data_IF_038097693532
#
_entry.id   IF_038097693532
#
_cell.length_a   1.000
_cell.length_b   1.000
_cell.length_c   1.000
_cell.angle_alpha   90.00
_cell.angle_beta   90.00
_cell.angle_gamma   90.00
#
_symmetry.space_group_name_H-M   'P 1'
#
loop_
_entity.id
_entity.type
_entity.pdbx_description
1 polymer ?
#
# COMPACT_ATOMS: atom_id res chain seq x y z
N UNK A 1 7.23 -8.38 -2.42
CA UNK A 1 6.66 -7.92 -3.21
C UNK A 1 7.38 -6.48 -3.29
N UNK A 2 6.84 -5.94 -4.84
CA UNK A 2 7.55 -4.62 -5.48
C UNK A 2 6.72 -4.07 -6.01
N UNK A 3 7.20 -2.66 -4.76
CA UNK A 3 6.20 -1.37 -5.83
C UNK A 3 7.22 -0.77 -6.58
N UNK A 4 6.17 -0.62 -7.81
CA UNK A 4 6.67 0.22 -9.32
C UNK A 4 6.24 1.41 -8.61
N UNK A 5 7.56 2.50 -8.95
CA UNK A 5 7.83 3.92 -9.11
C UNK A 5 6.97 4.32 -10.26
N UNK A 6 5.56 5.02 -10.41
CA UNK A 6 4.50 5.17 -11.57
C UNK A 6 5.15 5.98 -12.27
N UNK A 7 5.57 6.96 -12.03
CA UNK A 7 6.72 8.21 -13.22
C UNK A 7 8.29 8.12 -13.56
N UNK A 8 8.68 6.70 -12.99
CA UNK A 8 10.21 6.74 -12.90
C UNK A 8 10.40 4.72 -13.17
N UNK A 9 11.92 4.54 -13.14
CA UNK A 9 12.30 3.40 -12.97
C UNK A 9 12.59 2.34 -11.98
N UNK A 10 12.64 3.06 -10.84
CA UNK A 10 12.49 2.43 -9.77
C UNK A 10 11.31 1.58 -9.06
N UNK A 11 11.83 0.79 -8.29
CA UNK A 11 11.33 -1.12 -7.32
C UNK A 11 11.45 -0.31 -6.09
N UNK A 12 10.85 -0.36 -5.17
CA UNK A 12 10.45 -0.29 -3.96
C UNK A 12 10.51 -2.14 -3.19
N UNK A 13 11.17 -2.88 -2.90
CA UNK A 13 11.13 -4.16 -2.61
C UNK A 13 11.32 -3.99 -1.14
N UNK A 14 9.74 -4.76 -0.52
CA UNK A 14 9.19 -4.77 0.65
C UNK A 14 9.16 -6.57 0.94
N UNK A 15 9.80 -6.55 2.28
CA UNK A 15 9.46 -8.46 2.52
C UNK A 15 8.06 -8.24 3.41
N UNK A 16 7.28 -9.05 2.82
CA UNK A 16 5.72 -9.60 3.55
C UNK A 16 5.87 -10.76 3.75
N UNK A 17 4.61 -11.23 4.54
CA UNK A 17 4.62 -12.56 5.46
C UNK A 17 3.91 -13.41 4.23
N UNK A 18 3.81 -14.82 4.01
CA UNK A 18 3.03 -15.22 3.30
C UNK A 18 1.54 -14.87 3.66
N UNK A 19 1.15 -14.71 4.35
CA UNK A 19 -0.53 -14.34 4.61
C UNK A 19 -1.02 -13.38 4.48
N UNK A 20 0.23 -12.49 4.81
CA UNK A 20 -0.31 -10.89 3.98
C UNK A 20 0.20 -10.62 2.15
N UNK A 21 0.92 -11.50 1.90
CA UNK A 21 1.16 -12.10 0.39
C UNK A 21 0.05 -12.40 -0.15
N UNK A 22 -0.72 -13.59 0.39
CA UNK A 22 -1.98 -13.92 -0.10
C UNK A 22 -3.18 -13.00 -0.29
N UNK A 23 -3.21 -12.31 0.90
CA UNK A 23 -4.45 -10.97 1.09
C UNK A 23 -4.20 -10.56 0.00
N UNK A 24 -3.08 -9.91 -0.26
CA UNK A 24 -2.43 -9.12 -1.63
C UNK A 24 -3.09 -9.27 -3.47
N UNK A 25 -2.22 -11.17 -2.64
CA UNK A 25 -2.68 -11.67 -4.72
C UNK A 25 -3.86 -11.67 -4.40
N UNK A 26 -4.94 -12.37 -3.92
CA UNK A 26 -6.40 -12.11 -3.66
C UNK A 26 -7.15 -10.95 -4.30
N UNK A 27 -6.79 -10.03 -3.50
CA UNK A 27 -7.47 -8.74 -3.96
C UNK A 27 -7.38 -8.48 -5.60
N UNK A 28 -6.05 -8.68 -6.04
CA UNK A 28 -5.60 -8.18 -7.12
C UNK A 28 -6.00 -9.15 -8.42
N UNK A 29 -6.63 -10.26 -7.73
CA UNK A 29 -6.84 -11.27 -8.87
C UNK A 29 -8.55 -11.41 -8.83
N UNK A 30 -9.10 -10.90 -8.02
CA UNK A 30 -10.33 -10.27 -7.87
C UNK A 30 -11.21 -11.34 -7.15
N UNK A 31 -10.32 -12.20 -6.26
CA UNK A 31 -10.65 -13.58 -5.82
C UNK A 31 -11.78 -13.65 -4.56
N UNK A 32 -13.35 -13.81 -4.76
CA UNK A 32 -14.18 -13.70 -3.33
C UNK A 32 -14.80 -14.97 -2.90
N UNK A 33 -15.00 -14.51 -1.61
CA UNK A 33 -15.06 -15.45 -0.87
C UNK A 33 -15.83 -15.87 -0.61
N UNK A 34 -16.70 -16.94 0.59
CA UNK A 34 -18.02 -16.42 0.94
C UNK A 34 -18.49 -15.56 2.37
N UNK A 35 -17.40 -15.70 2.88
CA UNK A 35 -17.39 -15.10 4.21
C UNK A 35 -16.04 -13.43 3.83
N UNK A 36 -15.94 -12.83 4.64
CA UNK A 36 -14.78 -11.44 4.41
C UNK A 36 -13.88 -11.77 5.17
N UNK A 37 -12.69 -11.50 4.46
CA UNK A 37 -11.25 -12.35 5.18
C UNK A 37 -10.93 -10.91 5.70
N UNK A 38 -9.88 -10.92 6.41
CA UNK A 38 -9.39 -9.77 7.51
C UNK A 38 -9.79 -8.55 6.67
N UNK A 39 -8.78 -8.81 5.96
CA UNK A 39 -8.62 -6.92 5.18
C UNK A 39 -10.15 -6.71 4.31
N UNK A 40 -10.95 -7.03 4.04
CA UNK A 40 -12.19 -7.42 3.38
C UNK A 40 -12.68 -6.79 5.04
N UNK A 41 -13.05 -7.18 6.00
CA UNK A 41 -13.49 -7.08 6.96
C UNK A 41 -13.62 -5.20 7.57
N UNK A 42 -11.76 -5.13 7.43
CA UNK A 42 -11.32 -4.09 8.07
C UNK A 42 -12.18 -2.64 6.92
N UNK A 43 -12.19 -3.13 5.83
CA UNK A 43 -12.52 -2.00 4.37
C UNK A 43 -13.81 -2.11 5.21
N UNK A 44 -15.05 -2.87 4.94
CA UNK A 44 -16.30 -2.81 4.99
C UNK A 44 -16.70 -2.06 6.72
N UNK A 45 -15.51 -2.19 7.46
CA UNK A 45 -15.70 -1.19 9.33
C UNK A 45 -15.76 0.17 8.54
N UNK A 46 -14.63 0.17 7.76
CA UNK A 46 -14.23 1.77 7.54
C UNK A 46 -15.93 2.47 6.69
N UNK A 47 -16.28 1.37 5.42
CA UNK A 47 -17.30 1.93 4.83
C UNK A 47 -18.37 2.09 5.54
N UNK A 48 -19.22 1.10 6.53
CA UNK A 48 -20.06 1.48 7.40
C UNK A 48 -20.12 1.97 8.53
N UNK A 49 -18.95 2.83 8.84
CA UNK A 49 -18.78 3.80 9.68
C UNK A 49 -18.42 5.14 9.23
N UNK A 50 -19.23 5.11 7.60
CA UNK A 50 -18.70 6.27 6.93
C UNK A 50 -17.27 6.99 7.21
N UNK A 51 -16.42 6.36 6.85
CA UNK A 51 -15.18 6.85 5.98
C UNK A 51 -14.50 6.00 5.26
N UNK A 52 -13.64 6.96 4.26
CA UNK A 52 -13.36 6.68 3.27
C UNK A 52 -11.62 6.72 2.93
N UNK A 53 -10.70 5.73 2.51
CA UNK A 53 -9.53 5.82 2.68
C UNK A 53 -9.16 6.52 1.20
N UNK A 54 -8.67 7.27 1.72
CA UNK A 54 -7.89 8.35 0.54
C UNK A 54 -6.67 7.89 0.01
N UNK A 55 -5.82 7.70 0.63
CA UNK A 55 -4.29 7.15 0.03
C UNK A 55 -3.47 6.22 1.33
N UNK A 56 -2.61 6.00 0.78
CA UNK A 56 -1.88 4.88 1.29
C UNK A 56 -0.34 5.82 1.28
N UNK A 57 0.61 5.88 2.22
CA UNK A 57 1.60 6.62 2.21
C UNK A 57 2.53 5.29 2.79
N UNK A 58 3.69 5.44 2.14
CA UNK A 58 5.05 4.58 2.70
C UNK A 58 5.65 5.81 3.01
N UNK A 59 5.79 5.50 4.36
CA UNK A 59 6.60 7.31 5.00
C UNK A 59 7.89 7.40 5.32
N UNK A 60 8.43 5.94 6.16
CA UNK A 60 9.39 5.70 6.76
C UNK A 60 10.34 4.68 6.69
N UNK A 61 11.34 4.11 6.73
CA UNK A 61 12.42 2.59 6.83
C UNK A 61 13.22 3.06 7.91
N UNK A 62 13.34 2.47 9.19
CA UNK A 62 13.90 2.56 9.93
C UNK A 62 14.12 1.63 10.25
N UNK A 63 15.60 0.70 10.39
CA UNK A 63 16.06 0.09 10.95
C UNK A 63 15.88 -1.57 10.01
N UNK A 64 15.02 -1.55 8.61
CA UNK A 64 14.76 -2.60 8.21
C UNK A 64 13.66 -2.48 7.68
N UNK A 65 12.81 -1.82 9.01
CA UNK A 65 11.31 -1.76 8.99
C UNK A 65 10.89 -0.54 7.98
N UNK A 66 9.77 -1.00 7.19
CA UNK A 66 9.29 0.15 6.64
C UNK A 66 7.37 0.74 7.28
N UNK A 67 7.43 1.65 7.47
CA UNK A 67 6.01 2.62 7.96
C UNK A 67 5.24 2.92 7.29
N UNK A 68 4.06 2.83 7.26
CA UNK A 68 2.82 3.27 6.51
C UNK A 68 2.05 4.01 7.02
N UNK A 69 1.27 4.86 6.76
CA UNK A 69 0.00 5.70 7.16
C UNK A 69 -1.15 5.33 5.91
N UNK A 70 -2.14 4.88 6.75
CA UNK A 70 -3.56 5.21 6.23
C UNK A 70 -4.27 6.56 6.17
N UNK A 71 -4.82 7.34 5.55
CA UNK A 71 -5.27 8.14 5.01
C UNK A 71 -6.73 8.71 5.26
N UNK A 72 -7.41 8.51 6.20
CA UNK A 72 -8.82 8.29 6.32
C UNK A 72 -9.56 9.42 6.21
N UNK A 73 -10.61 9.99 5.24
CA UNK A 73 -11.38 10.73 5.71
C UNK A 73 -12.80 10.67 5.95
N UNK A 74 -13.16 11.48 6.74
CA UNK A 74 -14.87 11.17 7.58
C UNK A 74 -15.57 12.84 7.69
N UNK A 75 -16.85 13.01 7.76
CA UNK A 75 -17.63 14.27 7.78
C UNK A 75 -17.08 14.75 9.10
N UNK A 76 -15.93 14.72 9.97
CA UNK A 76 -14.99 15.71 11.19
C UNK A 76 -13.83 15.96 10.62
N UNK A 77 -13.33 15.60 9.17
CA UNK A 77 -11.84 16.07 8.94
C UNK A 77 -10.99 14.83 8.38
N UNK A 78 -10.30 14.68 8.51
CA UNK A 78 -8.81 13.42 8.54
C UNK A 78 -8.23 12.98 9.46
N UNK A 79 -8.37 11.32 9.60
CA UNK A 79 -7.54 11.14 10.31
C UNK A 79 -6.61 9.96 9.80
N UNK A 80 -4.99 9.91 10.36
CA UNK A 80 -4.06 9.30 9.95
C UNK A 80 -4.05 7.75 11.12
N UNK A 81 -3.81 7.19 10.26
CA UNK A 81 -3.17 5.48 11.09
C UNK A 81 -2.10 4.91 10.80
N UNK A 82 -1.41 4.17 11.49
CA UNK A 82 -0.31 3.97 11.37
C UNK A 82 -0.48 2.52 10.94
N UNK A 83 0.52 2.05 10.43
CA UNK A 83 -0.23 0.85 9.15
C UNK A 83 1.70 0.02 8.79
N UNK A 84 1.61 -1.45 8.95
CA UNK A 84 2.23 -1.81 8.05
C UNK A 84 1.95 -1.95 6.75
N UNK A 85 2.91 -1.77 5.90
CA UNK A 85 2.47 -1.66 4.37
C UNK A 85 2.04 -2.47 3.58
N UNK A 86 2.06 -3.75 4.05
CA UNK A 86 1.61 -4.77 3.65
C UNK A 86 -0.22 -4.70 4.09
N UNK A 87 -0.47 -4.47 5.32
CA UNK A 87 -2.05 -4.45 5.92
C UNK A 87 -2.66 -3.66 4.65
N UNK A 88 -1.94 -1.88 4.37
CA UNK A 88 -2.30 -0.68 3.87
C UNK A 88 -2.60 -1.01 2.68
N UNK A 89 -1.78 -1.83 1.97
CA UNK A 89 -1.92 -2.35 0.05
C UNK A 89 -2.98 -3.25 0.00
N UNK A 90 -3.07 -4.26 1.23
CA UNK A 90 -3.78 -5.31 1.11
C UNK A 90 -5.08 -4.23 1.22
N UNK A 91 -5.55 -3.30 1.77
CA UNK A 91 -6.69 -2.83 1.52
C UNK A 91 -6.94 -2.10 0.92
N UNK A 92 -5.95 -1.58 0.01
CA UNK A 92 -5.98 -0.23 -0.98
C UNK A 92 -6.43 -1.17 -2.15
N UNK A 93 -5.93 -2.47 -2.22
CA UNK A 93 -5.96 -3.22 -3.34
C UNK A 93 -7.61 -3.83 -3.36
N UNK A 94 -8.41 -3.53 -2.71
CA UNK A 94 -9.68 -3.78 -2.60
C UNK A 94 -10.75 -2.84 -3.38
N UNK A 95 -9.78 -1.67 -2.58
CA UNK A 95 -10.43 -0.37 -3.18
C UNK A 95 -10.43 0.41 -4.46
N UNK A 96 -11.13 0.87 -5.13
CA UNK A 96 -10.99 1.72 -6.55
C UNK A 96 -10.19 3.12 -6.00
N UNK A 97 -9.16 3.68 -6.85
CA UNK A 97 -8.80 5.14 -7.14
C UNK A 97 -7.91 5.39 -5.86
N UNK A 98 -7.53 4.10 -5.13
CA UNK A 98 -6.76 4.48 -3.73
C UNK A 98 -5.31 4.27 -3.90
N UNK A 99 -4.70 5.42 -3.90
CA UNK A 99 -2.97 6.05 -4.50
C UNK A 99 -2.59 4.99 -3.32
N UNK A 100 -1.23 4.70 -3.85
CA UNK A 100 -0.21 4.19 -3.28
C UNK A 100 1.02 5.18 -3.73
N UNK A 101 1.54 6.31 -2.05
CA UNK A 101 2.25 6.99 -2.17
C UNK A 101 3.39 6.66 -1.36
N UNK A 102 5.12 7.02 -2.23
CA UNK A 102 6.13 7.09 -1.44
C UNK A 102 6.69 7.75 -1.64
N UNK A 103 7.45 8.00 -0.14
CA UNK A 103 8.33 9.03 0.67
C UNK A 103 9.61 9.11 -0.04
N UNK A 104 10.03 10.39 -1.06
CA UNK A 104 11.10 10.23 -2.02
C UNK A 104 12.57 9.85 -1.30
N UNK A 105 12.52 10.48 0.69
CA UNK A 105 13.83 9.69 1.07
C UNK A 105 13.58 8.25 1.38
N UNK A 106 12.27 7.14 0.74
CA UNK A 106 12.03 5.98 1.05
C UNK A 106 12.68 5.46 -0.50
N UNK A 107 12.43 6.02 -1.30
CA UNK A 107 12.76 5.58 -2.43
C UNK A 107 14.29 5.73 -2.64
N UNK A 108 14.63 7.11 -2.29
CA UNK A 108 16.38 6.77 -2.17
C UNK A 108 17.12 5.98 -1.47
N UNK A 109 16.72 5.82 -0.40
CA UNK A 109 17.49 5.02 0.67
C UNK A 109 17.43 3.44 0.22
N UNK A 110 15.92 3.07 0.07
CA UNK A 110 15.91 1.80 -0.48
C UNK A 110 15.39 1.20 -2.08
N UNK A 111 15.18 1.66 -2.66
CA UNK A 111 14.38 2.10 -3.65
C UNK A 111 15.70 1.39 -4.72
N UNK A 112 15.23 0.40 -5.70
CA UNK A 112 16.32 -0.17 -7.11
C UNK A 112 15.71 -0.02 -8.49
N UNK A 113 16.69 0.02 -8.94
CA UNK A 113 16.40 -0.09 -10.68
C UNK A 113 16.90 -1.50 -11.21
N UNK A 114 15.02 -1.54 -11.79
CA UNK A 114 15.42 -3.33 -12.50
C UNK A 114 15.13 -3.02 -13.92
N UNK A 115 15.37 -3.85 -14.62
CA UNK A 115 15.09 -3.91 -16.06
C UNK A 115 13.52 -4.67 -16.49
N UNK A 116 12.59 -3.87 -17.53
CA UNK A 116 11.61 -4.73 -17.50
C UNK A 116 11.14 -5.89 -17.28
N UNK A 117 12.18 -6.59 -17.85
CA UNK A 117 12.04 -8.28 -17.76
C UNK A 117 12.65 -8.69 -16.71
N UNK A 118 12.71 -7.86 -15.69
CA UNK A 118 13.03 -8.71 -14.17
C UNK A 118 11.85 -8.10 -13.46
N UNK A 119 10.90 -7.98 -14.03
CA UNK A 119 9.74 -7.35 -13.00
C UNK A 119 9.19 -8.87 -12.38
N UNK A 120 8.96 -8.61 -11.30
CA UNK A 120 8.16 -9.03 -10.02
C UNK A 120 6.96 -9.74 -10.60
N UNK A 121 6.15 -9.78 -11.88
CA UNK A 121 5.40 -10.08 -12.46
C UNK A 121 3.68 -9.93 -11.66
N UNK A 122 3.44 -10.43 -11.05
CA UNK A 122 2.21 -10.74 -10.26
C UNK A 122 1.66 -9.65 -9.18
N UNK A 123 3.09 -9.30 -8.65
CA UNK A 123 2.87 -8.84 -7.32
C UNK A 123 3.22 -7.56 -7.52
N UNK A 124 3.40 -6.94 -8.76
CA UNK A 124 3.86 -5.37 -8.89
C UNK A 124 2.58 -4.60 -8.41
N UNK A 125 2.76 -3.33 -7.65
CA UNK A 125 1.90 -2.33 -7.53
C UNK A 125 2.33 -1.39 -7.86
N UNK A 126 1.90 -0.30 -8.44
CA UNK A 126 1.55 0.83 -8.64
C UNK A 126 2.16 2.03 -7.75
N UNK A 127 3.73 3.01 -7.54
CA UNK A 127 3.12 3.78 -6.46
C UNK A 127 3.94 5.28 -6.79
N UNK A 128 3.35 6.08 -6.45
CA UNK A 128 3.56 7.19 -6.42
C UNK A 128 4.70 7.92 -5.57
N UNK A 129 5.49 8.45 -6.42
CA UNK A 129 6.30 9.48 -5.14
C UNK A 129 5.65 10.23 -4.70
N UNK A 130 6.04 11.04 -3.38
CA UNK A 130 5.30 12.04 -3.03
C UNK A 130 6.41 12.60 -2.53
N UNK A 131 5.74 13.95 -2.12
CA UNK A 131 7.33 14.80 -0.87
C UNK A 131 7.27 14.37 0.25
N UNK A 132 8.22 14.15 1.49
CA UNK A 132 8.02 13.73 2.40
C UNK A 132 7.15 14.65 3.19
N UNK A 133 6.07 13.90 4.18
CA UNK A 133 4.86 14.24 4.47
C UNK A 133 5.72 15.32 6.06
N UNK A 134 7.13 15.00 6.28
CA UNK A 134 7.45 15.29 7.67
C UNK A 134 8.07 16.83 7.56
N UNK A 135 8.20 17.50 6.02
CA UNK A 135 9.41 18.65 6.18
C UNK A 135 8.39 19.82 6.38
#
# INVERSE_FOLDING_TARGET
MLLKERSGSRYLPIWIGAVEATAIAFALQGVETQRPLTHDLIVDMIEATGMTLEAVHVTDLEGGTFFAELHLRHAGGTVVVSARPSDAIAMATRLDDVPLLGAEAVLEEAGIEMDEDEEGGEQSCLLYTSPSPRD
#
